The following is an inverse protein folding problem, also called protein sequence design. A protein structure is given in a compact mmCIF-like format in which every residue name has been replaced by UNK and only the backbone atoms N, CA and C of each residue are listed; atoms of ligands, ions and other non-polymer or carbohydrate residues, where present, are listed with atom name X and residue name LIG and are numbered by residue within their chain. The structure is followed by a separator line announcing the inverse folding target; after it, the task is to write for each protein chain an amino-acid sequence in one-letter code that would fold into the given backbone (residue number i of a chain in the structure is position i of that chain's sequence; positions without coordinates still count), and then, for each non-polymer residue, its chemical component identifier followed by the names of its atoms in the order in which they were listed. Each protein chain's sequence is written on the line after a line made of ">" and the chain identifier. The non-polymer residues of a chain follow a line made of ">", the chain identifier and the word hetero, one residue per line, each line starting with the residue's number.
data_IF_068454431017
#
_entry.id   IF_068454431017
#
_cell.length_a   1.000
_cell.length_b   1.000
_cell.length_c   1.000
_cell.angle_alpha   90.00
_cell.angle_beta   90.00
_cell.angle_gamma   90.00
#
_symmetry.space_group_name_H-M   'P 1'
#
loop_
_entity.id
_entity.type
_entity.pdbx_description
1 polymer ?
#
# COMPACT_ATOMS: atom_id res chain seq x y z
N UNK A 1 -5.49 -8.00 0.23
CA UNK A 1 -6.35 -7.40 0.90
C UNK A 1 -7.85 -8.34 0.84
N UNK A 2 -8.42 -8.53 1.86
CA UNK A 2 -9.85 -9.57 1.56
C UNK A 2 -10.28 -8.95 1.85
N UNK A 3 -10.92 -7.70 2.72
CA UNK A 3 -11.82 -6.92 3.53
C UNK A 3 -11.72 -5.67 3.63
N UNK A 4 -12.37 -4.88 3.99
CA UNK A 4 -11.95 -3.78 4.58
C UNK A 4 -11.17 -3.05 5.58
N UNK A 5 -11.06 -4.35 6.70
CA UNK A 5 -10.43 -4.04 7.69
C UNK A 5 -8.83 -3.84 7.44
N UNK A 6 -8.85 -5.05 5.82
CA UNK A 6 -7.51 -5.08 5.42
C UNK A 6 -6.73 -4.00 4.64
N UNK A 7 -8.27 -3.09 3.78
CA UNK A 7 -7.59 -2.00 3.23
C UNK A 7 -7.14 -1.00 4.28
N UNK A 8 -8.30 -1.23 5.42
CA UNK A 8 -7.99 0.19 6.73
C UNK A 8 -6.54 -0.05 7.25
N UNK A 9 -5.62 -1.31 7.22
CA UNK A 9 -4.79 -1.24 7.77
C UNK A 9 -3.37 -1.19 6.40
N UNK A 10 -3.38 -0.82 5.37
CA UNK A 10 -3.15 -0.59 4.22
C UNK A 10 -2.83 1.36 4.44
N UNK A 11 -3.82 1.98 4.71
CA UNK A 11 -4.43 2.90 4.86
C UNK A 11 -3.58 3.63 6.01
N UNK A 12 -3.69 2.74 7.05
CA UNK A 12 -3.08 3.96 8.16
C UNK A 12 -1.92 3.00 7.93
N UNK A 13 -1.03 2.67 7.04
CA UNK A 13 0.69 2.51 7.52
C UNK A 13 0.82 3.65 6.21
N UNK A 14 0.25 3.69 5.48
CA UNK A 14 0.70 4.56 4.30
C UNK A 14 0.83 5.97 4.66
N UNK A 15 -0.67 6.44 5.59
CA UNK A 15 -1.02 7.98 6.18
C UNK A 15 0.14 8.11 7.40
N UNK A 16 0.80 6.86 8.14
CA UNK A 16 1.84 7.18 8.70
C UNK A 16 3.24 6.85 8.17
N UNK A 17 3.47 6.89 7.18
CA UNK A 17 4.39 6.95 6.70
C UNK A 17 4.94 8.47 5.64
N UNK A 18 3.63 9.10 5.33
CA UNK A 18 3.18 10.47 4.62
C UNK A 18 4.27 10.54 3.60
N UNK A 19 3.55 11.59 3.04
CA UNK A 19 4.15 12.39 1.67
C UNK A 19 3.79 11.44 0.54
N UNK A 20 2.64 10.49 0.71
CA UNK A 20 1.82 9.30 -0.25
C UNK A 20 0.67 9.73 -0.70
N UNK A 21 0.40 9.95 -2.15
CA UNK A 21 -0.73 9.82 -2.32
C UNK A 21 -1.05 8.08 -2.80
N UNK A 22 -2.53 7.88 -2.38
CA UNK A 22 -2.83 6.32 -3.36
C UNK A 22 -4.25 6.07 -3.30
N UNK A 23 -4.70 5.31 -3.82
CA UNK A 23 -6.04 4.91 -4.14
C UNK A 23 -5.63 3.37 -3.97
N UNK A 24 -7.17 2.54 -3.26
CA UNK A 24 -6.81 1.52 -3.12
C UNK A 24 -8.15 1.03 -3.98
N UNK A 25 -7.76 -0.58 -4.52
CA UNK A 25 -8.90 -0.63 -5.22
C UNK A 25 -9.03 -2.41 -4.54
N UNK A 26 -9.68 -2.27 -3.86
CA UNK A 26 -10.21 -3.71 -3.23
C UNK A 26 -10.50 -4.98 -3.61
N UNK A 27 -11.40 -4.68 -4.84
CA UNK A 27 -12.36 -5.54 -5.40
C UNK A 27 -11.01 -6.95 -6.15
N UNK A 28 -9.87 -5.63 -6.97
CA UNK A 28 -8.73 -6.39 -7.09
C UNK A 28 -7.52 -6.54 -6.68
N UNK A 29 -7.38 -5.83 -5.36
CA UNK A 29 -6.45 -6.00 -4.40
C UNK A 29 -5.30 -5.44 -4.49
N UNK A 30 -5.47 -4.15 -5.03
CA UNK A 30 -4.27 -3.05 -5.91
C UNK A 30 -4.26 -2.06 -4.86
N UNK A 31 -3.52 -1.44 -4.72
CA UNK A 31 -3.10 -0.67 -4.39
C UNK A 31 -1.94 0.55 -5.49
N UNK A 32 -2.53 1.58 -6.00
CA UNK A 32 -1.58 2.81 -7.01
C UNK A 32 -0.85 3.91 -5.58
N UNK A 33 0.49 3.85 -5.85
CA UNK A 33 0.97 5.18 -4.86
C UNK A 33 1.72 6.14 -5.23
N UNK A 34 1.63 7.22 -5.70
CA UNK A 34 2.34 7.75 -6.00
C UNK A 34 3.17 8.93 -4.88
N UNK A 35 4.48 9.23 -5.04
CA UNK A 35 5.08 9.32 -4.31
C UNK A 35 6.73 9.41 -4.27
N UNK A 36 7.29 10.23 -3.62
CA UNK A 36 8.80 10.33 -4.53
C UNK A 36 9.71 8.93 -3.55
N UNK A 37 8.89 8.79 -2.37
CA UNK A 37 9.94 7.22 -1.56
C UNK A 37 9.94 5.74 -2.61
N UNK A 38 11.35 5.69 -2.74
CA UNK A 38 11.34 4.53 -3.64
C UNK A 38 10.65 2.76 -3.17
N UNK A 39 10.48 2.43 -3.75
CA UNK A 39 9.68 0.89 -4.18
C UNK A 39 9.75 0.25 -2.91
N UNK A 40 11.46 0.07 -2.50
CA UNK A 40 11.62 -0.85 -1.15
C UNK A 40 10.96 -0.09 0.15
N UNK A 41 11.18 0.97 0.23
CA UNK A 41 10.37 2.17 1.78
C UNK A 41 8.90 1.37 1.38
N UNK A 42 8.20 1.82 0.17
CA UNK A 42 6.79 1.33 0.25
C UNK A 42 5.98 -0.30 0.11
N UNK A 43 7.40 -1.10 0.29
CA UNK A 43 6.88 -2.53 0.12
C UNK A 43 7.54 -2.76 1.85
N UNK A 44 8.49 -2.66 2.57
CA UNK A 44 8.61 -2.43 3.60
C UNK A 44 7.46 -2.14 4.41
N UNK A 45 6.62 -0.36 4.05
CA UNK A 45 5.97 0.33 4.82
C UNK A 45 4.54 -1.08 4.58
N UNK A 46 4.24 -1.44 3.89
CA UNK A 46 3.17 -2.25 3.43
C UNK A 46 3.40 -3.66 4.23
N UNK A 47 4.38 -3.97 4.01
CA UNK A 47 5.05 -5.41 4.99
C UNK A 47 4.28 -5.12 6.35
N UNK A 48 3.96 -4.14 7.22
CA UNK A 48 4.04 -3.87 8.66
C UNK A 48 2.59 -4.31 8.76
N UNK A 49 1.64 -4.61 7.78
CA UNK A 49 0.49 -5.06 7.47
C UNK A 49 0.13 -6.25 8.15
N UNK A 50 1.17 -7.04 7.77
CA UNK A 50 1.64 -8.88 8.26
C UNK A 50 1.27 -9.07 6.67
N UNK A 51 0.76 -8.66 5.94
CA UNK A 51 0.65 -9.73 4.55
C UNK A 51 1.58 -9.05 3.51
N UNK A 52 1.16 -10.15 2.50
CA UNK A 52 1.93 -10.40 1.59
C UNK A 52 1.84 -8.90 0.79
N UNK A 53 2.78 -8.98 0.29
CA UNK A 53 2.50 -7.33 -1.13
C UNK A 53 4.00 -7.11 -1.84
N UNK A 54 3.83 -7.23 -3.37
CA UNK A 54 4.68 -7.45 -4.52
C UNK A 54 4.14 -6.32 -5.24
N UNK A 55 5.36 -6.06 -5.85
CA UNK A 55 5.54 -4.71 -6.48
C UNK A 55 4.80 -5.19 -8.29
N UNK A 56 3.99 -4.61 -8.48
CA UNK A 56 3.13 -4.73 -10.20
C UNK A 56 3.59 -4.06 -11.24
N UNK A 57 4.58 -3.33 -11.06
CA UNK A 57 5.50 -1.85 -11.69
C UNK A 57 5.08 -0.91 -11.66
N UNK A 58 5.33 0.74 -12.64
CA UNK A 58 5.39 1.78 -13.03
C UNK A 58 3.45 1.54 -13.74
N UNK A 59 2.80 2.73 -13.42
CA UNK A 59 2.07 3.14 -14.87
C UNK A 59 2.25 3.55 -15.75
#
# INVERSE_FOLDING_TARGET
>A
MTCEGCSNAVTRVLNKLGGVQFEIDLPNKKVCIDSEHSVDTLLATLKKTGKSASYLGEK
#
